data_IF_074734456882
#
_entry.id   IF_074734456882
#
_cell.length_a   1.000
_cell.length_b   1.000
_cell.length_c   1.000
_cell.angle_alpha   90.00
_cell.angle_beta   90.00
_cell.angle_gamma   90.00
#
_symmetry.space_group_name_H-M   'P 1'
#
loop_
_entity.id
_entity.type
_entity.pdbx_description
1 polymer ?
#
# COMPACT_ATOMS: atom_id res chain seq x y z
N UNK A 1 40.95 1.25 5.71
CA UNK A 1 40.29 -0.25 5.49
C UNK A 1 39.62 -0.41 6.23
N UNK A 2 38.23 -0.35 5.26
CA UNK A 2 37.81 -1.23 4.49
C UNK A 2 37.61 -2.28 5.37
N UNK A 3 36.23 -2.65 5.35
CA UNK A 3 35.78 -3.98 5.05
C UNK A 3 34.14 -3.67 4.64
N UNK A 4 34.00 -3.53 3.66
CA UNK A 4 32.77 -3.69 2.17
C UNK A 4 32.05 -4.99 3.15
N UNK A 5 31.27 -4.36 3.83
CA UNK A 5 29.71 -4.89 4.51
C UNK A 5 29.34 -5.79 3.29
N UNK A 6 29.84 -7.14 2.82
CA UNK A 6 29.54 -7.65 1.26
C UNK A 6 28.27 -8.62 2.79
N UNK A 7 27.37 -8.10 2.32
CA UNK A 7 25.99 -8.98 2.70
C UNK A 7 25.94 -10.44 2.42
N UNK A 8 26.38 -10.61 3.82
CA UNK A 8 26.10 -12.70 3.31
C UNK A 8 24.94 -12.97 2.31
N UNK A 9 24.95 -13.79 1.72
CA UNK A 9 23.78 -14.41 0.99
C UNK A 9 22.54 -14.56 1.66
N UNK A 10 22.81 -14.63 3.26
CA UNK A 10 21.48 -14.89 4.00
C UNK A 10 21.21 -13.36 4.70
N UNK A 11 21.73 -12.26 4.36
CA UNK A 11 21.05 -11.16 4.58
C UNK A 11 20.49 -10.34 3.69
N UNK A 12 20.99 -10.55 2.06
CA UNK A 12 20.45 -10.31 1.08
C UNK A 12 19.19 -10.85 0.85
N UNK A 13 18.88 -12.15 1.34
CA UNK A 13 17.65 -12.96 1.18
C UNK A 13 16.77 -12.64 2.40
N UNK A 14 17.28 -12.08 3.33
CA UNK A 14 16.37 -11.71 4.58
C UNK A 14 15.61 -10.22 4.02
N UNK A 15 16.74 -9.13 3.48
CA UNK A 15 16.13 -8.13 2.72
C UNK A 15 14.87 -8.03 1.83
N UNK A 16 15.19 -9.10 1.34
CA UNK A 16 14.13 -9.67 -0.47
C UNK A 16 13.21 -10.04 0.36
N UNK A 17 12.83 -11.25 1.35
CA UNK A 17 11.87 -11.23 2.22
C UNK A 17 11.02 -10.26 2.53
N UNK A 18 11.66 -9.14 3.01
CA UNK A 18 10.93 -7.95 3.86
C UNK A 18 10.77 -7.01 3.09
N UNK A 19 10.82 -7.13 1.51
CA UNK A 19 10.69 -6.60 0.66
C UNK A 19 9.10 -7.00 -0.18
N UNK A 20 9.36 -8.02 -0.29
CA UNK A 20 7.64 -9.12 -0.38
C UNK A 20 6.61 -8.90 0.09
N UNK A 21 7.16 -9.05 1.37
CA UNK A 21 6.06 -8.88 2.35
C UNK A 21 5.17 -7.69 2.23
N UNK A 22 6.13 -6.36 2.46
CA UNK A 22 6.27 -4.64 2.24
C UNK A 22 5.14 -4.66 0.84
N UNK A 23 5.48 -5.04 0.09
CA UNK A 23 4.80 -5.25 -1.71
C UNK A 23 3.51 -5.91 -1.47
N UNK A 24 3.12 -7.16 -0.75
CA UNK A 24 2.23 -7.74 -0.90
C UNK A 24 1.32 -6.98 0.18
N UNK A 25 1.45 -6.48 1.05
CA UNK A 25 0.82 -5.45 2.38
C UNK A 25 0.78 -4.65 1.30
N UNK A 26 1.04 -3.47 0.68
CA UNK A 26 0.81 -2.48 -0.44
C UNK A 26 -0.15 -3.17 -1.22
N UNK A 27 -0.24 -3.94 -2.10
CA UNK A 27 -1.17 -4.47 -2.88
C UNK A 27 -2.39 -4.79 -2.17
N UNK A 28 -2.25 -5.27 -0.61
CA UNK A 28 -3.46 -5.45 0.00
C UNK A 28 -4.13 -4.29 -0.07
N UNK A 29 -3.28 -3.45 0.50
CA UNK A 29 -4.25 -1.77 0.66
C UNK A 29 -4.88 -1.28 -1.06
N UNK A 30 -4.20 -1.38 -2.04
CA UNK A 30 -4.48 -1.21 -3.41
C UNK A 30 -6.03 -1.73 -3.65
N UNK A 31 -5.92 -3.34 -3.62
CA UNK A 31 -7.04 -3.70 -4.05
C UNK A 31 -8.55 -3.90 -3.35
N UNK A 32 -8.43 -3.13 -1.79
CA UNK A 32 -9.09 -2.67 -0.85
C UNK A 32 -9.52 -1.46 -1.37
N UNK A 33 -8.63 -0.11 -1.40
CA UNK A 33 -8.75 0.89 -2.19
C UNK A 33 -9.81 0.91 -3.42
N UNK A 34 -9.29 -0.29 -4.56
CA UNK A 34 -10.39 -0.10 -5.72
C UNK A 34 -11.31 -0.78 -5.68
N UNK A 35 -11.67 -1.43 -4.33
CA UNK A 35 -13.56 -2.60 -4.28
C UNK A 35 -13.63 -1.26 -3.69
N UNK A 36 -13.35 -1.10 -2.69
CA UNK A 36 -13.94 0.42 -2.53
C UNK A 36 -14.59 1.83 -3.17
N UNK A 37 -13.87 1.84 -3.96
CA UNK A 37 -13.94 3.23 -4.69
C UNK A 37 -15.08 2.64 -6.33
N UNK A 38 -14.82 1.37 -6.65
CA UNK A 38 -15.96 0.66 -7.33
C UNK A 38 -17.05 0.64 -6.91
N UNK A 39 -17.15 0.01 -5.33
CA UNK A 39 -18.37 0.20 -5.24
C UNK A 39 -18.73 1.53 -4.64
N UNK A 40 -18.51 2.75 -4.22
CA UNK A 40 -18.94 3.81 -4.22
C UNK A 40 -19.37 4.42 -5.67
N UNK A 41 -18.39 4.37 -6.76
CA UNK A 41 -18.99 4.69 -7.76
C UNK A 41 -20.10 4.13 -8.05
N UNK A 42 -20.38 3.20 -8.22
CA UNK A 42 -21.39 1.90 -8.60
C UNK A 42 -22.42 2.26 -7.48
N UNK A 43 -22.68 2.55 -6.72
CA UNK A 43 -24.03 3.28 -5.75
C UNK A 43 -24.59 4.31 -5.86
N UNK A 44 -23.09 5.46 -6.66
CA UNK A 44 -23.85 7.09 -7.07
C UNK A 44 -24.04 6.65 -8.90
N UNK A 45 -24.20 5.79 -9.40
CA UNK A 45 -24.54 5.93 -10.56
C UNK A 45 -25.48 4.78 -10.83
N UNK A 46 -26.31 4.61 -9.78
CA UNK A 46 -27.60 3.71 -9.97
C UNK A 46 -28.33 4.25 -9.23
N UNK A 47 -29.31 5.01 -9.93
CA UNK A 47 -30.50 5.99 -9.73
C UNK A 47 -31.77 5.10 -8.29
N UNK A 48 -31.36 4.00 -8.38
CA UNK A 48 -31.95 2.86 -7.59
C UNK A 48 -31.52 3.25 -5.80
N UNK A 49 -30.35 3.90 -6.17
CA UNK A 49 -29.61 4.15 -4.47
C UNK A 49 -29.17 5.64 -4.18
N UNK A 50 -30.59 6.31 -4.82
CA UNK A 50 -30.56 7.73 -4.24
C UNK A 50 -29.98 8.29 -2.94
N UNK A 51 -30.95 7.48 -2.14
CA UNK A 51 -30.71 7.78 -0.57
C UNK A 51 -29.27 7.06 -0.14
N UNK A 52 -28.88 6.23 -0.73
CA UNK A 52 -27.23 5.48 -0.32
C UNK A 52 -26.38 6.39 -0.76
N UNK A 53 -26.61 7.76 -1.91
CA UNK A 53 -25.51 8.19 -2.67
C UNK A 53 -24.76 9.16 -1.64
N UNK A 54 -25.19 9.46 -0.61
CA UNK A 54 -23.79 10.01 0.56
C UNK A 54 -22.98 9.08 1.17
N UNK A 55 -23.63 7.41 1.17
CA UNK A 55 -22.62 6.34 1.72
C UNK A 55 -21.50 6.09 0.59
N UNK A 56 -22.48 6.36 -0.76
CA UNK A 56 -21.27 6.01 -2.36
C UNK A 56 -20.49 7.19 -2.40
N UNK A 57 -20.42 8.84 -1.95
CA UNK A 57 -19.86 9.52 -1.98
C UNK A 57 -18.58 8.78 -0.39
N UNK A 58 -18.92 8.96 0.58
CA UNK A 58 -18.20 8.36 1.48
C UNK A 58 -17.18 7.10 1.77
N UNK A 59 -17.78 6.59 0.46
CA UNK A 59 -16.74 4.84 0.35
C UNK A 59 -15.81 5.55 -0.72
N UNK A 60 -16.04 6.24 -1.72
CA UNK A 60 -15.11 6.80 -2.43
C UNK A 60 -14.18 7.79 -1.84
N UNK A 61 -14.37 8.85 -1.44
CA UNK A 61 -13.31 9.38 -0.40
C UNK A 61 -12.19 8.61 0.46
N UNK A 62 -13.20 7.37 1.35
CA UNK A 62 -12.14 6.41 2.25
C UNK A 62 -11.32 5.51 1.54
N UNK A 63 -11.76 5.24 -0.21
CA UNK A 63 -10.69 4.90 -1.27
C UNK A 63 -9.06 5.25 -1.54
N UNK A 64 -9.11 6.58 -1.41
CA UNK A 64 -8.13 7.28 -1.43
C UNK A 64 -7.08 7.46 -0.33
N UNK A 65 -8.11 7.74 1.06
CA UNK A 65 -7.22 7.70 2.19
C UNK A 65 -6.52 6.51 2.65
N UNK A 66 -7.28 5.30 2.41
CA UNK A 66 -6.81 3.97 2.55
C UNK A 66 -5.39 3.62 1.69
N UNK A 67 -5.46 4.48 0.25
CA UNK A 67 -4.61 4.36 -0.47
C UNK A 67 -3.50 4.99 -0.32
N UNK A 68 -3.29 6.48 0.15
CA UNK A 68 -2.36 7.04 0.50
C UNK A 68 -1.79 6.12 1.86
N UNK A 69 -2.24 5.53 2.85
CA UNK A 69 -2.19 5.37 3.80
C UNK A 69 -0.70 3.68 3.50
N UNK A 70 -1.41 3.31 2.33
CA UNK A 70 -0.73 2.46 2.08
C UNK A 70 0.70 3.04 0.97
N UNK A 71 0.50 3.83 0.44
CA UNK A 71 1.53 4.41 0.02
C UNK A 71 2.99 5.22 0.73
N UNK A 72 2.87 5.94 1.80
CA UNK A 72 3.01 5.93 3.27
C UNK A 72 3.79 5.21 3.58
N UNK A 73 3.12 4.02 3.66
CA UNK A 73 3.98 2.47 4.00
C UNK A 73 5.02 2.00 3.75
N UNK A 74 4.80 1.85 1.99
CA UNK A 74 5.32 1.43 1.36
C UNK A 74 6.82 2.25 1.20
N UNK A 75 7.09 3.59 0.94
CA UNK A 75 7.81 3.97 1.33
C UNK A 75 8.79 3.94 2.40
N UNK A 76 7.98 3.97 3.96
CA UNK A 76 8.42 4.15 4.71
C UNK A 76 9.25 3.04 5.13
N UNK A 77 8.86 1.72 5.07
CA UNK A 77 9.98 0.98 4.87
C UNK A 77 10.60 0.64 3.97
N UNK A 78 10.63 1.17 2.72
CA UNK A 78 12.08 1.58 2.03
C UNK A 78 12.56 2.44 2.14
N UNK A 79 12.70 3.30 3.46
CA UNK A 79 13.56 4.26 3.52
C UNK A 79 14.34 4.15 4.60
N UNK A 80 13.78 3.07 5.43
CA UNK A 80 14.54 2.69 6.66
C UNK A 80 15.22 1.56 6.25
N UNK A 81 15.30 0.81 5.20
CA UNK A 81 16.20 -0.26 4.35
C UNK A 81 17.18 0.36 4.02
N UNK A 82 16.91 1.23 2.90
CA UNK A 82 18.04 2.01 2.49
C UNK A 82 18.86 2.90 3.80
N UNK A 83 18.69 3.07 4.73
CA UNK A 83 19.05 3.83 5.89
C UNK A 83 19.97 2.97 6.59
N UNK A 84 19.28 1.57 6.99
CA UNK A 84 20.10 0.75 7.61
C UNK A 84 21.13 0.04 6.62
N UNK A 85 20.95 -0.28 5.13
CA UNK A 85 21.90 -0.99 4.48
C UNK A 85 22.82 -0.25 3.81
N UNK A 86 22.87 1.06 3.49
CA UNK A 86 24.03 2.03 3.19
C UNK A 86 24.27 1.53 1.54
N UNK A 87 23.40 1.17 0.89
CA UNK A 87 23.41 0.88 -0.71
C UNK A 87 22.83 2.42 -1.43
#
# INVERSE_FOLDING_TARGET
MEEGNELIVRDWLAIERTKLANERTFLAYFRTAIVLFGTGMGIIKIELFSELEAFGIALSIMAPIIMAVGVVRLFHVKSVIKKHYKV
#
